data_IF_190076395346
#
_entry.id   IF_190076395346
#
_cell.length_a   1.000
_cell.length_b   1.000
_cell.length_c   1.000
_cell.angle_alpha   90.00
_cell.angle_beta   90.00
_cell.angle_gamma   90.00
#
_symmetry.space_group_name_H-M   'P 1'
#
loop_
_entity.id
_entity.type
_entity.pdbx_description
1 polymer ?
#
# COMPACT_ATOMS: atom_id res chain seq x y z
N UNK A 1 3.83 21.99 16.69
CA UNK A 1 4.56 21.78 17.91
C UNK A 1 4.43 20.13 18.22
N UNK A 2 5.12 18.82 17.50
CA UNK A 2 5.38 18.22 18.40
C UNK A 2 6.87 17.80 18.82
N UNK A 3 7.48 18.69 17.97
CA UNK A 3 8.76 18.17 18.95
C UNK A 3 9.53 18.62 20.02
N UNK A 4 8.88 19.28 20.60
CA UNK A 4 9.51 19.60 22.25
C UNK A 4 8.47 18.67 22.94
N UNK A 5 7.70 18.07 22.45
CA UNK A 5 7.26 17.12 23.56
C UNK A 5 7.71 15.67 23.38
N UNK A 6 8.48 15.06 22.65
CA UNK A 6 8.93 14.02 21.73
C UNK A 6 10.30 14.37 22.26
N UNK A 7 11.02 15.32 22.31
CA UNK A 7 12.32 15.41 23.14
C UNK A 7 12.61 15.53 24.58
N UNK A 8 11.35 16.02 25.55
CA UNK A 8 11.20 15.63 26.73
C UNK A 8 10.86 14.19 26.92
N UNK A 9 10.40 13.54 26.17
CA UNK A 9 10.00 12.25 26.68
C UNK A 9 10.61 10.98 26.04
N UNK A 10 11.46 11.48 25.14
CA UNK A 10 12.92 10.44 25.22
C UNK A 10 13.84 10.65 26.59
N UNK A 11 13.65 11.43 27.00
CA UNK A 11 14.97 11.70 28.42
C UNK A 11 14.24 11.01 29.50
N UNK A 12 12.75 10.92 29.94
CA UNK A 12 12.05 9.52 30.46
C UNK A 12 12.04 8.35 30.08
N UNK A 13 12.14 8.21 29.00
CA UNK A 13 12.16 7.15 28.32
C UNK A 13 13.54 6.25 28.89
N UNK A 14 14.87 7.26 28.80
CA UNK A 14 16.03 6.62 29.11
C UNK A 14 16.48 6.42 30.06
N UNK A 15 15.34 6.83 31.15
CA UNK A 15 15.29 6.72 32.87
C UNK A 15 15.98 4.59 32.16
N UNK A 16 17.01 4.24 32.90
CA UNK A 16 17.15 2.85 33.48
C UNK A 16 17.34 1.96 32.48
N UNK A 17 18.02 2.45 31.81
CA UNK A 17 18.58 1.91 30.13
C UNK A 17 19.09 0.49 30.59
N UNK A 18 20.27 0.45 31.63
CA UNK A 18 21.16 -0.33 31.75
C UNK A 18 20.76 -1.84 32.01
N UNK A 19 19.94 -1.73 33.48
CA UNK A 19 19.07 -2.43 33.94
C UNK A 19 17.57 -3.22 33.22
N UNK A 20 17.39 -2.62 31.75
CA UNK A 20 16.47 -2.98 30.50
C UNK A 20 17.22 -3.86 29.95
N UNK A 21 18.89 -3.38 29.87
CA UNK A 21 19.83 -4.08 28.40
C UNK A 21 20.08 -5.31 29.43
N UNK A 22 20.18 -5.26 30.63
CA UNK A 22 21.03 -6.28 31.14
C UNK A 22 19.70 -7.42 31.44
N UNK A 23 18.12 -7.11 31.52
CA UNK A 23 17.31 -7.99 31.01
C UNK A 23 16.82 -8.26 30.14
N UNK A 24 17.49 -7.94 29.37
CA UNK A 24 17.21 -8.38 27.71
C UNK A 24 18.40 -8.93 26.97
N UNK A 25 19.65 -8.87 27.80
CA UNK A 25 20.62 -10.36 27.08
C UNK A 25 20.94 -11.37 27.98
N UNK A 26 20.16 -10.83 29.36
CA UNK A 26 20.34 -12.40 30.21
C UNK A 26 18.88 -13.48 29.37
N UNK A 27 18.38 -12.60 28.74
CA UNK A 27 17.25 -14.02 28.59
C UNK A 27 17.75 -14.84 27.34
N UNK A 28 17.91 -15.97 27.69
CA UNK A 28 18.14 -16.95 26.30
C UNK A 28 17.50 -16.15 24.65
N UNK A 29 18.14 -16.27 24.32
CA UNK A 29 18.20 -15.97 22.67
C UNK A 29 16.72 -16.40 22.23
N UNK A 30 15.76 -16.29 21.62
CA UNK A 30 14.90 -16.81 21.06
C UNK A 30 15.39 -18.14 20.04
N UNK A 31 14.66 -19.02 20.39
CA UNK A 31 14.91 -20.06 19.34
C UNK A 31 14.74 -19.69 17.62
N UNK A 32 15.60 -19.48 17.07
CA UNK A 32 15.28 -19.50 15.28
C UNK A 32 14.03 -19.60 15.43
N UNK A 33 13.57 -19.40 14.11
CA UNK A 33 12.26 -20.17 13.25
C UNK A 33 12.65 -21.36 12.72
N UNK A 34 11.39 -22.20 12.46
CA UNK A 34 12.51 -23.49 11.85
C UNK A 34 12.31 -23.05 10.76
N UNK A 35 13.04 -23.51 9.73
CA UNK A 35 13.25 -23.16 8.36
C UNK A 35 12.75 -24.41 7.62
N UNK A 36 12.62 -24.82 6.60
CA UNK A 36 12.43 -25.27 5.64
C UNK A 36 13.24 -26.30 4.88
N UNK A 37 12.99 -27.24 5.26
CA UNK A 37 14.23 -28.36 4.53
C UNK A 37 15.05 -28.42 3.57
N UNK A 38 14.52 -27.65 2.50
CA UNK A 38 15.26 -27.12 1.69
C UNK A 38 16.17 -26.18 1.65
N UNK A 39 15.84 -25.48 2.44
CA UNK A 39 16.94 -24.06 2.54
C UNK A 39 17.72 -24.77 3.80
N UNK A 40 17.84 -25.87 4.60
CA UNK A 40 18.86 -26.50 5.55
C UNK A 40 19.69 -26.89 4.52
N UNK A 41 19.19 -27.43 3.85
CA UNK A 41 20.37 -28.18 2.39
C UNK A 41 20.89 -27.22 1.73
N UNK A 42 20.43 -26.02 1.14
CA UNK A 42 21.42 -25.31 0.58
C UNK A 42 22.23 -24.44 1.38
N UNK A 43 22.19 -23.91 2.80
CA UNK A 43 22.81 -23.51 3.83
C UNK A 43 23.67 -24.41 4.27
N UNK A 44 23.62 -25.59 4.51
CA UNK A 44 24.46 -27.08 4.57
C UNK A 44 25.47 -26.76 3.67
N UNK A 45 24.76 -27.04 2.24
CA UNK A 45 26.48 -27.19 1.03
C UNK A 45 26.66 -25.63 1.06
N UNK A 46 26.30 -24.88 1.64
CA UNK A 46 27.15 -23.62 1.69
C UNK A 46 28.12 -23.30 2.91
N UNK A 47 28.12 -23.86 3.68
CA UNK A 47 28.93 -23.97 4.76
C UNK A 47 30.26 -24.78 4.92
N UNK A 48 29.86 -25.57 3.75
CA UNK A 48 30.80 -26.91 3.75
C UNK A 48 31.68 -26.61 2.33
N UNK A 49 31.25 -25.16 1.63
CA UNK A 49 32.40 -24.30 1.05
C UNK A 49 33.58 -24.12 1.45
N UNK A 50 34.64 -24.47 1.08
CA UNK A 50 36.05 -23.85 1.98
C UNK A 50 36.06 -22.42 1.66
N UNK A 51 36.31 -21.47 2.51
CA UNK A 51 36.18 -20.18 2.50
C UNK A 51 37.63 -20.03 1.53
N UNK A 52 38.67 -20.78 1.09
CA UNK A 52 39.32 -20.21 0.01
C UNK A 52 38.49 -20.61 -1.40
N UNK A 53 38.15 -21.41 -1.40
CA UNK A 53 37.36 -21.84 -2.92
C UNK A 53 36.22 -20.78 -3.45
N UNK A 54 35.38 -19.85 -2.76
CA UNK A 54 34.73 -19.07 -3.15
C UNK A 54 35.78 -17.37 -3.54
N UNK A 55 36.98 -17.17 -3.02
CA UNK A 55 37.58 -16.28 -3.16
C UNK A 55 38.59 -16.54 -4.33
N UNK A 56 38.82 -18.09 -4.82
CA UNK A 56 39.20 -18.57 -6.44
C UNK A 56 38.73 -18.20 -7.17
N UNK A 57 39.34 -17.58 -8.48
CA UNK A 57 38.83 -17.30 -9.54
C UNK A 57 38.11 -18.24 -10.51
N UNK A 58 37.38 -18.43 -10.78
CA UNK A 58 36.71 -19.93 -11.93
C UNK A 58 37.33 -19.26 -12.91
N UNK A 59 38.41 -20.25 -13.71
CA UNK A 59 39.06 -20.24 -15.33
C UNK A 59 38.05 -20.80 -16.28
N UNK A 60 36.82 -21.46 -15.79
CA UNK A 60 36.00 -21.55 -16.84
C UNK A 60 35.30 -21.43 -17.15
N UNK A 61 34.30 -20.38 -15.85
CA UNK A 61 33.61 -18.71 -16.17
C UNK A 61 34.05 -17.77 -16.80
N UNK A 62 35.53 -17.79 -16.53
CA UNK A 62 36.42 -16.93 -17.35
C UNK A 62 36.53 -16.89 -18.99
N UNK A 63 36.55 -17.94 -19.04
CA UNK A 63 36.17 -18.43 -20.83
C UNK A 63 35.07 -18.13 -21.28
N UNK A 64 33.78 -18.70 -20.89
CA UNK A 64 32.53 -18.48 -20.86
C UNK A 64 31.83 -17.06 -21.32
N UNK A 65 32.80 -15.75 -20.09
CA UNK A 65 32.46 -14.56 -20.08
C UNK A 65 33.16 -13.70 -21.18
N UNK A 66 34.40 -14.63 -21.81
CA UNK A 66 34.85 -13.95 -22.70
C UNK A 66 34.05 -14.53 -24.25
N UNK A 67 33.41 -15.49 -24.19
CA UNK A 67 32.87 -16.42 -25.25
C UNK A 67 31.56 -15.72 -25.31
N UNK A 68 31.16 -15.36 -24.54
CA UNK A 68 29.70 -14.46 -24.51
C UNK A 68 29.41 -13.47 -25.00
N UNK A 69 29.56 -12.87 -25.74
CA UNK A 69 29.88 -11.24 -25.70
C UNK A 69 27.90 -11.00 -26.45
N UNK A 70 27.81 -10.37 -26.00
CA UNK A 70 26.39 -9.54 -26.28
C UNK A 70 26.29 -8.42 -27.24
N UNK A 71 25.88 -8.28 -28.59
CA UNK A 71 26.19 -7.20 -29.49
C UNK A 71 24.53 -6.83 -29.30
N UNK A 72 24.26 -5.68 -28.69
CA UNK A 72 23.02 -5.36 -29.03
C UNK A 72 22.50 -4.74 -30.38
N UNK A 73 22.19 -5.15 -31.66
CA UNK A 73 21.97 -4.91 -32.74
C UNK A 73 20.57 -3.92 -32.80
N UNK A 74 20.61 -2.58 -33.06
CA UNK A 74 19.67 -1.33 -32.98
C UNK A 74 19.84 -0.29 -32.46
N UNK A 75 19.02 0.84 -32.56
CA UNK A 75 18.97 2.09 -31.84
C UNK A 75 19.06 1.52 -30.09
N UNK A 76 19.51 1.92 -29.40
CA UNK A 76 19.50 2.13 -28.01
C UNK A 76 18.25 2.33 -27.37
N UNK A 77 17.51 1.21 -27.01
CA UNK A 77 15.71 1.93 -25.90
C UNK A 77 15.97 3.61 -25.80
N UNK A 78 14.99 4.13 -25.96
CA UNK A 78 15.16 5.58 -25.39
C UNK A 78 14.70 5.31 -23.90
N UNK A 79 15.79 5.07 -22.99
CA UNK A 79 15.46 4.90 -21.40
C UNK A 79 14.69 6.28 -21.04
N UNK A 80 13.24 6.68 -21.69
CA UNK A 80 12.25 7.47 -20.33
C UNK A 80 12.91 7.42 -19.67
N UNK A 81 13.42 8.58 -19.02
CA UNK A 81 13.58 8.50 -17.59
C UNK A 81 12.31 9.73 -17.28
N UNK A 82 11.80 8.72 -16.19
CA UNK A 82 10.38 9.18 -15.52
C UNK A 82 10.32 10.46 -15.14
N UNK A 83 10.35 11.55 -16.10
CA UNK A 83 10.23 13.02 -16.09
C UNK A 83 8.50 12.37 -15.48
N UNK A 84 8.16 13.36 -14.73
CA UNK A 84 6.67 13.44 -13.75
C UNK A 84 5.49 13.39 -14.42
N UNK A 85 5.32 13.23 -16.03
CA UNK A 85 4.39 13.79 -16.23
C UNK A 85 3.74 12.59 -18.24
N UNK A 86 4.12 11.87 -18.25
CA UNK A 86 3.08 10.95 -19.16
C UNK A 86 3.07 9.48 -19.09
N UNK A 87 1.89 8.80 -18.44
CA UNK A 87 1.25 7.63 -18.97
C UNK A 87 2.06 6.40 -18.98
N UNK A 88 2.28 5.93 -17.83
CA UNK A 88 2.70 4.40 -18.09
C UNK A 88 2.05 3.44 -18.67
N UNK A 89 2.78 2.80 -18.99
CA UNK A 89 1.94 1.54 -19.63
C UNK A 89 2.12 0.51 -18.48
N UNK A 90 1.15 -0.15 -18.13
CA UNK A 90 0.39 -0.34 -16.76
C UNK A 90 1.35 -1.61 -16.15
N UNK A 91 2.26 -1.39 -15.82
CA UNK A 91 3.47 -2.06 -14.81
C UNK A 91 2.21 -2.47 -13.42
N UNK A 92 1.77 -3.95 -13.18
CA UNK A 92 0.61 -4.11 -12.34
C UNK A 92 1.44 -3.63 -10.81
N UNK A 93 0.91 -2.66 -10.18
CA UNK A 93 1.40 -1.89 -8.82
C UNK A 93 2.35 -2.81 -7.67
N UNK A 94 3.25 -3.22 -7.49
CA UNK A 94 4.06 -4.37 -6.72
C UNK A 94 3.11 -4.12 -5.62
N UNK A 95 2.85 -5.23 -4.58
CA UNK A 95 2.38 -4.99 -2.96
C UNK A 95 2.89 -4.39 -2.09
N UNK A 96 4.01 -3.16 -2.68
CA UNK A 96 4.30 -2.29 -1.64
C UNK A 96 3.22 -0.93 -1.48
N UNK A 97 2.24 -0.80 -1.63
CA UNK A 97 0.91 0.04 -1.78
C UNK A 97 0.20 -0.20 -0.77
N UNK A 98 0.35 -0.99 0.47
CA UNK A 98 -0.56 -0.92 1.85
C UNK A 98 0.00 0.13 2.67
N UNK A 99 0.43 1.06 2.18
CA UNK A 99 0.88 2.33 2.76
C UNK A 99 0.56 3.67 2.84
N UNK A 100 -0.14 3.60 1.46
CA UNK A 100 -0.90 4.98 1.43
C UNK A 100 -2.61 4.53 1.90
N UNK A 101 -2.91 5.52 2.60
CA UNK A 101 -4.28 5.34 2.23
C UNK A 101 -4.92 5.53 1.33
N UNK A 102 -5.91 4.50 0.43
CA UNK A 102 -6.38 4.55 -0.33
C UNK A 102 -8.10 5.14 -0.12
N UNK A 103 -8.18 6.20 -1.30
CA UNK A 103 -9.17 7.03 -0.73
C UNK A 103 -10.38 6.15 -0.34
N UNK A 104 -10.94 6.01 0.70
CA UNK A 104 -11.74 5.16 1.43
C UNK A 104 -13.50 5.23 0.62
N UNK A 105 -13.34 6.59 -0.19
CA UNK A 105 -14.77 7.37 -1.06
C UNK A 105 -14.52 6.29 -2.96
N UNK A 106 -13.10 5.99 -2.97
CA UNK A 106 -12.76 5.25 -4.18
C UNK A 106 -13.05 3.91 -4.41
N UNK A 107 -14.27 3.95 -5.41
CA UNK A 107 -15.16 2.46 -5.46
C UNK A 107 -14.16 1.26 -5.45
N UNK A 108 -12.82 1.87 -5.37
CA UNK A 108 -11.08 0.75 -5.81
C UNK A 108 -10.94 0.48 -4.39
N UNK A 109 -10.90 1.29 -3.49
CA UNK A 109 -10.42 1.71 -2.33
C UNK A 109 -11.07 0.57 -1.04
N UNK A 110 -12.89 0.43 -1.74
CA UNK A 110 -13.66 -0.37 -0.71
C UNK A 110 -13.18 -1.81 0.62
N UNK A 111 -12.39 -2.58 -0.06
CA UNK A 111 -11.49 -3.76 0.23
C UNK A 111 -10.03 -3.28 0.63
N UNK A 112 -9.84 -2.23 0.71
CA UNK A 112 -8.00 -1.96 1.11
C UNK A 112 -7.26 -1.97 0.02
N UNK A 113 -7.24 -2.71 -1.33
CA UNK A 113 -6.88 -3.14 -2.07
C UNK A 113 -7.25 -2.66 -3.36
N UNK A 114 -6.44 -2.66 -4.43
CA UNK A 114 -7.16 -1.73 -5.97
C UNK A 114 -7.10 -3.31 -6.78
N UNK A 115 -8.81 -3.08 -7.53
CA UNK A 115 -8.89 -4.21 -8.56
C UNK A 115 -8.76 -3.85 -9.15
N UNK A 116 -8.30 -4.88 -10.50
CA UNK A 116 -7.59 -5.10 -12.44
C UNK A 116 -8.74 -4.44 -12.83
N UNK A 117 -8.56 -3.70 -13.51
CA UNK A 117 -9.34 -2.50 -14.46
C UNK A 117 -10.13 -3.89 -15.13
N UNK A 118 -9.20 -5.15 -15.73
CA UNK A 118 -9.24 -6.15 -16.27
C UNK A 118 -9.85 -6.76 -16.19
N UNK A 119 -10.61 -7.97 -15.62
CA UNK A 119 -10.60 -9.12 -15.22
C UNK A 119 -10.87 -10.39 -15.98
N UNK A 120 -9.91 -11.60 -16.38
CA UNK A 120 -9.58 -12.57 -17.68
C UNK A 120 -11.41 -13.15 -17.03
N UNK A 121 -11.56 -13.32 -18.54
CA UNK A 121 -12.88 -15.16 -18.09
C UNK A 121 -12.40 -16.10 -17.47
N UNK A 122 -13.39 -16.57 -16.69
CA UNK A 122 -12.95 -17.65 -15.83
C UNK A 122 -12.35 -17.58 -14.44
N UNK A 123 -12.32 -15.96 -14.56
CA UNK A 123 -11.96 -15.43 -12.84
C UNK A 123 -12.44 -14.44 -12.47
N UNK A 124 -13.05 -14.24 -11.20
CA UNK A 124 -13.48 -13.33 -10.44
C UNK A 124 -12.87 -12.01 -9.43
N UNK A 125 -13.18 -10.99 -9.08
CA UNK A 125 -12.48 -10.17 -8.45
C UNK A 125 -13.45 -10.66 -7.30
N UNK A 126 -12.88 -10.27 -5.86
CA UNK A 126 -13.30 -10.32 -4.69
C UNK A 126 -14.68 -9.18 -4.37
N UNK A 127 -14.60 -8.33 -4.91
CA UNK A 127 -15.95 -7.16 -5.21
C UNK A 127 -16.91 -7.94 -5.70
N UNK A 128 -16.65 -8.17 -6.78
CA UNK A 128 -17.88 -8.71 -7.99
C UNK A 128 -18.04 -10.26 -7.21
N UNK A 129 -17.25 -11.13 -6.52
CA UNK A 129 -18.07 -12.00 -5.68
C UNK A 129 -18.75 -11.91 -4.55
N UNK A 130 -18.37 -10.90 -3.87
CA UNK A 130 -18.90 -10.39 -2.32
C UNK A 130 -20.67 -9.90 -2.60
N UNK A 131 -20.17 -8.69 -4.44
CA UNK A 131 -21.24 -8.36 -4.41
C UNK A 131 -22.86 -9.78 -5.13
N UNK A 132 -22.21 -10.60 -5.49
CA UNK A 132 -22.90 -11.90 -6.60
C UNK A 132 -23.71 -12.40 -5.10
N UNK A 133 -22.70 -12.98 -3.98
CA UNK A 133 -23.01 -13.44 -2.78
C UNK A 133 -24.44 -12.73 -2.32
N UNK A 134 -23.67 -11.82 -1.91
CA UNK A 134 -25.01 -10.65 -1.61
C UNK A 134 -26.77 -10.71 -2.15
N UNK A 135 -26.26 -10.30 -2.91
CA UNK A 135 -27.56 -10.82 -4.03
C UNK A 135 -28.89 -12.28 -4.09
N UNK A 136 -27.60 -13.29 -4.15
CA UNK A 136 -27.62 -14.64 -3.93
C UNK A 136 -28.44 -14.96 -2.37
N UNK A 137 -27.64 -14.10 -1.74
CA UNK A 137 -29.19 -14.16 0.22
C UNK A 137 -30.06 -13.54 -0.41
N UNK A 138 -29.97 -12.47 -1.13
CA UNK A 138 -31.35 -11.62 -1.30
C UNK A 138 -32.52 -12.54 -2.24
N UNK A 139 -31.71 -12.89 -3.43
CA UNK A 139 -32.63 -13.64 -4.23
C UNK A 139 -32.21 -14.83 -4.65
N UNK A 140 -32.18 -15.82 -3.91
CA UNK A 140 -31.81 -17.08 -4.15
C UNK A 140 -32.39 -17.43 -5.74
N UNK A 141 -33.38 -17.71 -6.13
CA UNK A 141 -34.02 -17.94 -7.02
C UNK A 141 -33.50 -17.33 -8.32
N UNK A 142 -33.56 -16.02 -8.03
CA UNK A 142 -33.04 -15.23 -9.28
C UNK A 142 -31.22 -15.22 -9.32
N UNK A 143 -30.45 -15.24 -8.56
CA UNK A 143 -29.25 -15.68 -8.54
C UNK A 143 -28.85 -17.06 -7.91
N UNK A 144 -28.78 -17.85 -9.18
CA UNK A 144 -28.29 -19.45 -8.73
C UNK A 144 -26.85 -19.40 -8.81
N UNK A 145 -26.45 -20.41 -8.16
CA UNK A 145 -24.59 -20.58 -8.80
C UNK A 145 -24.15 -21.18 -9.86
N UNK A 146 -25.19 -21.99 -10.82
CA UNK A 146 -25.35 -22.08 -12.42
C UNK A 146 -25.12 -20.87 -13.13
N UNK A 147 -26.20 -19.71 -12.65
CA UNK A 147 -26.15 -18.70 -13.37
C UNK A 147 -24.36 -17.99 -12.86
N UNK A 148 -23.84 -17.96 -11.27
CA UNK A 148 -22.93 -17.42 -11.50
C UNK A 148 -21.86 -18.36 -12.33
N UNK A 149 -21.76 -19.44 -12.64
CA UNK A 149 -20.96 -20.21 -13.39
C UNK A 149 -21.09 -19.84 -14.73
N UNK A 150 -22.56 -19.14 -15.53
CA UNK A 150 -22.68 -18.99 -16.81
C UNK A 150 -21.97 -17.68 -16.95
N UNK A 151 -22.27 -16.88 -15.84
CA UNK A 151 -21.90 -15.21 -16.07
C UNK A 151 -20.41 -15.40 -16.05
N UNK A 152 -19.57 -15.64 -15.33
CA UNK A 152 -17.93 -15.41 -14.85
C UNK A 152 -17.23 -16.65 -15.67
N UNK A 153 -17.75 -17.72 -16.40
CA UNK A 153 -17.71 -18.55 -17.53
C UNK A 153 -16.62 -19.03 -16.07
N UNK A 154 -16.82 -19.52 -14.64
CA UNK A 154 -16.09 -20.48 -13.72
C UNK A 154 -16.38 -21.59 -13.92
N UNK A 155 -15.71 -22.63 -13.54
CA UNK A 155 -15.73 -24.43 -13.19
C UNK A 155 -16.52 -24.46 -11.74
N UNK A 156 -17.87 -25.16 -12.63
CA UNK A 156 -18.75 -25.58 -11.10
C UNK A 156 -18.15 -26.30 -10.00
N UNK A 157 -17.14 -27.11 -9.84
CA UNK A 157 -16.93 -27.22 -8.87
C UNK A 157 -16.22 -25.91 -7.94
N UNK A 158 -15.30 -25.03 -8.65
CA UNK A 158 -15.02 -23.84 -8.45
C UNK A 158 -16.07 -23.21 -7.44
N UNK A 159 -17.10 -23.36 -8.25
CA UNK A 159 -18.05 -22.20 -7.69
C UNK A 159 -19.08 -22.87 -6.25
N UNK A 160 -19.01 -24.26 -6.44
CA UNK A 160 -19.59 -24.61 -5.15
C UNK A 160 -19.32 -24.68 -3.82
N UNK A 161 -17.58 -24.88 -4.35
CA UNK A 161 -16.85 -24.56 -3.33
C UNK A 161 -16.88 -23.39 -2.57
N UNK A 162 -16.44 -22.01 -3.60
CA UNK A 162 -16.54 -20.53 -3.16
C UNK A 162 -17.81 -20.67 -2.21
N UNK A 163 -19.07 -20.87 -2.98
CA UNK A 163 -20.23 -20.35 -1.49
C UNK A 163 -20.46 -21.17 -0.73
N UNK A 164 -19.53 -22.36 -0.55
CA UNK A 164 -19.38 -23.43 0.50
C UNK A 164 -18.37 -22.50 1.59
N UNK A 165 -17.51 -22.50 1.28
CA UNK A 165 -16.66 -21.83 2.36
C UNK A 165 -16.82 -20.30 2.94
N UNK A 166 -17.64 -19.56 2.41
CA UNK A 166 -17.56 -18.33 1.86
C UNK A 166 -19.13 -17.81 2.20
N UNK A 167 -19.93 -18.44 2.67
CA UNK A 167 -21.01 -18.24 2.94
C UNK A 167 -21.24 -17.23 4.38
N UNK A 168 -20.25 -17.60 5.30
CA UNK A 168 -20.26 -16.56 6.10
C UNK A 168 -19.80 -14.78 6.03
N UNK A 169 -19.08 -14.98 4.72
CA UNK A 169 -18.60 -13.35 4.27
C UNK A 169 -19.65 -12.58 3.78
N UNK A 170 -21.32 -13.11 4.00
CA UNK A 170 -22.29 -12.09 3.64
C UNK A 170 -22.38 -11.21 4.69
N UNK A 171 -21.53 -10.10 4.38
CA UNK A 171 -21.64 -8.94 5.64
C UNK A 171 -23.34 -8.26 5.52
N UNK A 172 -23.28 -8.32 6.94
CA UNK A 172 -24.85 -7.63 6.88
C UNK A 172 -24.90 -5.93 6.90
N UNK A 173 -25.01 -5.40 6.04
CA UNK A 173 -25.12 -4.10 6.44
C UNK A 173 -25.41 -3.61 7.72
N UNK A 174 -24.76 -3.06 7.68
CA UNK A 174 -24.13 -1.59 9.13
C UNK A 174 -25.28 -0.90 7.81
N UNK A 175 -26.45 -0.55 8.25
CA UNK A 175 -27.13 0.08 7.86
C UNK A 175 -26.49 1.38 7.84
N UNK A 176 -25.63 2.64 7.55
CA UNK A 176 -24.90 3.82 8.10
C UNK A 176 -25.63 4.58 8.99
N UNK A 177 -26.25 4.51 9.94
CA UNK A 177 -26.86 5.85 10.58
C UNK A 177 -26.43 6.88 9.74
N UNK A 178 -27.40 7.26 9.00
CA UNK A 178 -26.86 8.53 8.58
C UNK A 178 -27.31 9.59 9.76
N UNK A 179 -25.51 10.05 9.90
CA UNK A 179 -25.75 11.25 11.01
C UNK A 179 -26.53 12.11 10.53
N UNK A 180 -27.75 12.59 11.25
CA UNK A 180 -28.55 13.45 10.93
C UNK A 180 -27.93 14.44 12.10
N UNK A 181 -26.58 15.03 10.69
CA UNK A 181 -26.33 16.50 10.77
C UNK A 181 -27.09 17.94 11.26
N UNK A 182 -27.55 18.26 12.32
CA UNK A 182 -28.36 19.39 12.22
C UNK A 182 -27.93 20.65 11.15
N UNK A 183 -29.39 20.99 10.16
CA UNK A 183 -28.89 21.50 8.94
C UNK A 183 -28.18 23.17 9.62
N UNK A 184 -26.98 23.37 8.94
CA UNK A 184 -26.28 24.84 9.21
C UNK A 184 -27.15 25.70 9.39
N UNK A 185 -27.32 26.53 9.88
CA UNK A 185 -28.59 27.65 10.02
C UNK A 185 -27.97 28.63 8.95
N UNK A 186 -28.76 29.29 8.69
CA UNK A 186 -29.15 30.23 6.75
C UNK A 186 -27.60 31.58 7.50
N UNK A 187 -27.54 31.81 8.33
CA UNK A 187 -27.05 32.87 8.90
C UNK A 187 -25.52 33.11 8.42
N UNK A 188 -24.81 31.86 8.52
CA UNK A 188 -23.14 31.90 7.73
C UNK A 188 -23.43 32.06 6.27
N UNK A 189 -23.80 31.65 5.13
CA UNK A 189 -23.80 32.04 4.12
C UNK A 189 -24.53 33.40 3.36
N UNK A 190 -24.71 34.20 4.39
CA UNK A 190 -24.68 35.28 3.71
C UNK A 190 -24.06 36.67 4.03
N UNK A 191 -22.49 36.05 5.26
CA UNK A 191 -21.08 36.80 4.98
C UNK A 191 -19.88 36.53 4.11
N UNK A 192 -20.18 35.84 3.42
CA UNK A 192 -19.57 35.05 2.00
C UNK A 192 -20.10 36.04 1.13
N UNK A 193 -21.10 36.47 0.35
CA UNK A 193 -21.72 37.15 -0.99
C UNK A 193 -21.89 37.77 -0.73
N UNK A 194 -21.73 39.01 0.09
CA UNK A 194 -21.92 40.71 0.43
C UNK A 194 -20.57 41.22 1.63
N UNK A 195 -20.27 41.15 0.30
CA UNK A 195 -18.51 42.20 0.80
C UNK A 195 -17.50 42.59 0.26
N UNK A 196 -17.31 42.94 -1.27
CA UNK A 196 -16.67 43.37 -1.78
C UNK A 196 -16.89 45.34 -1.73
N UNK A 197 -15.96 45.99 -1.56
CA UNK A 197 -15.91 47.49 -1.69
C UNK A 197 -16.21 48.05 -0.13
N UNK A 198 -15.27 48.94 0.20
CA UNK A 198 -14.66 50.23 1.00
C UNK A 198 -13.62 50.76 0.96
N UNK A 199 -13.40 51.47 0.18
CA UNK A 199 -12.03 51.98 -0.24
C UNK A 199 -11.92 53.37 0.79
N UNK A 200 -10.70 53.83 1.07
CA UNK A 200 -9.99 55.38 1.69
C UNK A 200 -10.45 55.59 2.88
N UNK A 201 -9.38 56.16 3.77
CA UNK A 201 -9.02 56.86 3.87
C UNK A 201 -8.33 57.14 5.05
N UNK A 202 -6.84 57.34 4.94
CA UNK A 202 -5.83 58.12 6.13
C UNK A 202 -4.30 58.44 5.19
N UNK A 203 -4.72 60.02 5.44
CA UNK A 203 -3.27 60.81 5.03
C UNK A 203 -2.25 60.19 6.12
N UNK A 204 -1.05 60.88 5.21
CA UNK A 204 0.51 60.79 5.64
C UNK A 204 1.24 61.25 6.26
N UNK A 205 2.13 60.73 7.18
CA UNK A 205 3.35 61.59 7.37
C UNK A 205 3.10 61.64 9.36
N UNK A 206 4.58 61.96 9.75
CA UNK A 206 6.51 61.93 9.26
C UNK A 206 7.05 61.16 9.74
N UNK A 207 8.31 61.03 8.95
CA UNK A 207 9.37 60.18 9.10
C UNK A 207 10.30 60.20 10.59
N UNK A 208 10.42 59.23 11.04
CA UNK A 208 11.82 58.96 11.74
C UNK A 208 12.74 57.66 11.69
N UNK A 209 14.24 58.55 11.27
CA UNK A 209 14.95 57.60 10.68
C UNK A 209 15.64 56.79 12.01
N UNK A 210 16.17 55.79 11.78
CA UNK A 210 17.10 55.19 11.85
C UNK A 210 17.97 54.43 11.31
N UNK A 211 19.17 54.47 11.03
CA UNK A 211 20.30 53.71 10.60
C UNK A 211 20.71 52.87 11.22
N UNK A 212 20.84 52.21 10.25
CA UNK A 212 21.64 50.87 11.36
C UNK A 212 22.90 50.99 10.05
N UNK A 213 24.11 51.08 10.63
CA UNK A 213 25.60 51.07 10.15
C UNK A 213 25.56 49.27 11.13
N UNK A 214 26.05 48.36 10.05
CA UNK A 214 26.99 47.32 10.75
C UNK A 214 26.98 46.24 9.51
#
# INVERSE_FOLDING_TARGET
MGGAVSRATRFLRMYNIDNRVDRVLSKEKPTAAPRYPADLQSTNAEKNIAPETIHQKDQQLLKYLRDVKVYSTGDNPVIHRLDDTSSHPTIPPLLNHLEEPLDEQSADGAFGYVEPQRIPPGRVSLRQFLTYLQKYRDSPEEYSIDRFVDMYTIKPDIAQKLFKYHSLLALQEFSRRQSTAPARPPHIAAIELMGIEAEATRKPGPETGITSKF
#
